data_IF_076034919376
#
_entry.id   IF_076034919376
#
_cell.length_a   1.000
_cell.length_b   1.000
_cell.length_c   1.000
_cell.angle_alpha   90.00
_cell.angle_beta   90.00
_cell.angle_gamma   90.00
#
_symmetry.space_group_name_H-M   'P 1'
#
loop_
_entity.id
_entity.type
_entity.pdbx_description
1 polymer ?
#
# COMPACT_ATOMS: atom_id res chain seq x y z
N UNK A 1 25.94 -3.88 -5.02
CA UNK A 1 25.07 -2.79 -5.15
C UNK A 1 24.94 -2.14 -6.09
N UNK A 2 25.54 -3.17 -7.32
CA UNK A 2 24.77 -2.81 -8.65
C UNK A 2 23.67 -3.74 -9.03
N UNK A 3 23.26 -4.79 -8.16
CA UNK A 3 22.01 -5.38 -8.48
C UNK A 3 20.96 -5.08 -8.08
N UNK A 4 20.86 -4.19 -6.98
CA UNK A 4 19.62 -3.50 -6.73
C UNK A 4 18.84 -2.00 -7.17
N UNK A 5 19.79 -1.99 -7.73
CA UNK A 5 19.13 -0.72 -8.97
C UNK A 5 19.29 -1.37 -10.64
N UNK A 6 19.86 -2.60 -10.94
CA UNK A 6 19.45 -3.11 -12.24
C UNK A 6 18.36 -4.36 -11.55
N UNK A 7 18.07 -4.89 -11.03
CA UNK A 7 16.83 -5.53 -10.69
C UNK A 7 15.50 -4.72 -11.11
N UNK A 8 14.33 -5.07 -12.25
CA UNK A 8 13.13 -4.41 -12.18
C UNK A 8 12.42 -5.35 -10.76
N UNK A 9 12.70 -4.49 -9.77
CA UNK A 9 11.97 -4.58 -8.14
C UNK A 9 10.65 -4.22 -8.52
N UNK A 10 9.68 -5.32 -7.86
CA UNK A 10 8.28 -5.35 -8.28
C UNK A 10 7.50 -3.45 -7.51
N UNK A 11 8.64 -2.93 -6.61
CA UNK A 11 8.08 -1.84 -5.86
C UNK A 11 9.52 -0.51 -6.06
N UNK A 12 9.52 -0.28 -6.68
CA UNK A 12 10.81 1.15 -6.67
C UNK A 12 11.28 1.47 -5.62
N UNK A 13 12.63 1.54 -5.27
CA UNK A 13 13.13 1.85 -3.84
C UNK A 13 13.17 3.00 -3.91
N UNK A 14 12.98 3.83 -4.92
CA UNK A 14 12.90 5.52 -3.94
C UNK A 14 11.30 5.86 -3.55
N UNK A 15 10.67 4.97 -3.77
CA UNK A 15 8.89 5.18 -3.41
C UNK A 15 9.58 4.79 -1.69
N UNK A 16 9.92 3.24 -1.53
CA UNK A 16 10.16 2.89 -0.02
C UNK A 16 10.73 3.74 0.74
N UNK A 17 11.88 4.24 0.19
CA UNK A 17 12.32 5.63 0.67
C UNK A 17 11.76 6.78 1.31
N UNK A 18 11.21 7.45 0.30
CA UNK A 18 10.02 7.96 0.41
C UNK A 18 9.04 7.49 1.49
N UNK A 19 8.49 6.52 1.58
CA UNK A 19 7.19 6.02 2.73
C UNK A 19 8.23 6.23 4.08
N UNK A 20 9.53 5.71 4.27
CA UNK A 20 10.54 5.78 5.28
C UNK A 20 10.37 7.25 5.98
N UNK A 21 11.05 8.14 5.27
CA UNK A 21 10.72 9.57 5.66
C UNK A 21 9.46 9.83 6.10
N UNK A 22 8.67 9.38 5.44
CA UNK A 22 7.10 10.09 5.87
C UNK A 22 7.26 9.74 7.09
N UNK A 23 7.53 8.30 7.23
CA UNK A 23 7.18 7.39 8.31
C UNK A 23 7.93 7.59 9.55
N UNK A 24 9.11 8.08 9.24
CA UNK A 24 10.35 9.05 10.39
C UNK A 24 9.49 10.34 11.26
N UNK A 25 8.94 11.19 9.90
CA UNK A 25 8.43 12.46 10.17
C UNK A 25 6.77 12.54 10.91
N UNK A 26 6.28 11.66 10.68
CA UNK A 26 5.47 11.56 11.08
C UNK A 26 5.26 11.16 12.91
N UNK A 27 5.78 9.86 12.99
CA UNK A 27 6.83 9.73 13.87
C UNK A 27 7.41 11.03 15.02
N UNK A 28 8.07 11.71 14.37
CA UNK A 28 8.57 12.58 14.89
C UNK A 28 7.90 13.47 15.69
N UNK A 29 6.32 13.90 14.66
CA UNK A 29 5.47 15.08 15.31
C UNK A 29 4.64 14.15 15.77
N UNK A 30 4.48 13.45 16.19
CA UNK A 30 3.28 12.16 17.16
C UNK A 30 2.25 11.85 16.65
N UNK A 31 2.54 12.23 14.86
CA UNK A 31 1.02 11.83 13.91
C UNK A 31 1.36 10.26 13.70
N UNK A 32 1.49 8.94 14.60
CA UNK A 32 1.28 8.19 14.22
C UNK A 32 0.03 7.31 13.72
N UNK A 33 -1.62 7.90 13.87
CA UNK A 33 -2.39 7.58 13.39
C UNK A 33 -2.10 7.70 11.83
N UNK A 34 -1.38 8.82 11.41
CA UNK A 34 -1.18 9.24 10.00
C UNK A 34 -0.11 8.63 9.19
N UNK A 35 1.32 8.12 9.97
CA UNK A 35 2.12 7.25 9.15
C UNK A 35 1.21 6.17 9.50
N UNK A 36 0.69 5.82 9.93
CA UNK A 36 -0.43 4.23 10.10
C UNK A 36 -0.99 4.09 8.50
N UNK A 37 -2.29 5.38 8.35
CA UNK A 37 -2.62 5.66 7.49
C UNK A 37 -1.83 5.47 6.34
N UNK A 38 -1.12 6.33 5.80
CA UNK A 38 -0.09 6.01 4.58
C UNK A 38 0.65 4.89 4.41
N UNK A 39 1.35 4.33 5.33
CA UNK A 39 1.68 2.93 5.05
C UNK A 39 0.61 1.54 4.85
N UNK A 40 -0.66 1.88 5.05
CA UNK A 40 -1.73 1.15 4.73
C UNK A 40 -2.17 1.75 3.08
N UNK A 41 -2.39 2.60 2.67
CA UNK A 41 -2.34 3.27 1.00
C UNK A 41 -1.55 3.03 0.46
N UNK A 42 -0.30 2.84 0.90
CA UNK A 42 0.78 2.35 0.43
C UNK A 42 0.66 0.85 0.06
N UNK A 43 0.58 0.07 0.71
CA UNK A 43 0.38 -1.94 0.98
C UNK A 43 -0.36 -1.56 0.05
N UNK A 44 -1.54 -0.70 -0.11
CA UNK A 44 -2.75 -0.89 -0.93
C UNK A 44 -2.95 -0.69 -2.43
N UNK A 45 -1.95 0.25 -2.67
CA UNK A 45 -1.24 0.00 -3.99
C UNK A 45 -0.53 -0.20 -4.42
N UNK A 46 0.28 -0.57 -3.89
CA UNK A 46 1.84 -2.01 -4.38
C UNK A 46 0.93 -2.98 -4.64
N UNK A 47 0.52 -3.63 -3.72
CA UNK A 47 -0.69 -4.81 -3.59
C UNK A 47 -1.87 -5.00 -4.45
N UNK A 48 -2.51 -4.14 -5.16
CA UNK A 48 -3.20 -3.69 -6.35
C UNK A 48 -2.50 -3.37 -7.75
N UNK A 49 -1.26 -2.52 -7.46
CA UNK A 49 -0.29 -2.34 -8.59
C UNK A 49 0.03 -3.80 -9.65
N UNK A 50 0.29 -4.65 -8.60
CA UNK A 50 1.11 -6.11 -8.96
C UNK A 50 0.04 -7.35 -9.33
N UNK A 51 -1.28 -7.29 -8.76
CA UNK A 51 -1.90 -7.28 -9.11
C UNK A 51 -2.97 -7.11 -10.75
N UNK A 52 -3.09 -5.89 -10.49
CA UNK A 52 -3.48 -5.75 -12.36
C UNK A 52 -2.91 -5.97 -13.09
N UNK A 53 -1.32 -5.73 -12.97
CA UNK A 53 -0.43 -5.95 -13.73
C UNK A 53 -0.44 -7.73 -14.34
N UNK A 54 -1.01 -8.86 -13.25
CA UNK A 54 -1.11 -9.68 -13.83
C UNK A 54 -2.79 -9.80 -14.59
N UNK A 55 -3.68 -9.41 -14.30
CA UNK A 55 -4.56 -8.89 -14.78
C UNK A 55 -5.29 -9.13 -16.04
N UNK A 56 -4.01 -7.95 -16.32
CA UNK A 56 -4.08 -7.33 -17.69
C UNK A 56 -3.47 -8.31 -18.72
N UNK A 57 -2.59 -9.92 -18.32
CA UNK A 57 -2.03 -10.49 -19.04
C UNK A 57 -3.10 -11.64 -19.17
N UNK A 58 -3.47 -12.17 -18.01
CA UNK A 58 -4.12 -13.38 -17.91
C UNK A 58 -6.02 -13.26 -18.40
N UNK A 59 -5.87 -14.26 -19.03
CA UNK A 59 -8.02 -14.24 -19.36
C UNK A 59 -8.26 -15.41 -18.51
N UNK A 60 -8.00 -15.24 -17.13
CA UNK A 60 -8.39 -16.69 -16.25
C UNK A 60 -9.69 -15.98 -15.71
N UNK A 61 -10.73 -16.50 -15.43
CA UNK A 61 -11.55 -15.56 -14.33
C UNK A 61 -11.50 -15.77 -12.76
N UNK A 62 -10.61 -16.65 -12.74
CA UNK A 62 -10.24 -17.32 -11.14
C UNK A 62 -8.99 -16.05 -10.37
N UNK A 63 -8.67 -15.63 -11.66
CA UNK A 63 -7.50 -14.58 -11.25
C UNK A 63 -8.35 -13.14 -11.01
N UNK A 64 -9.23 -13.01 -11.51
CA UNK A 64 -10.40 -11.67 -11.86
C UNK A 64 -10.90 -11.25 -10.28
N UNK A 65 -11.45 -12.63 -9.81
CA UNK A 65 -12.27 -12.55 -8.49
C UNK A 65 -11.48 -12.20 -7.31
N UNK A 66 -10.33 -13.32 -7.47
CA UNK A 66 -8.63 -12.95 -6.38
C UNK A 66 -8.53 -11.54 -5.94
N UNK A 67 -8.76 -10.48 -7.36
CA UNK A 67 -7.91 -9.45 -7.67
C UNK A 67 -9.04 -8.63 -6.89
N UNK A 68 -10.26 -8.59 -7.24
CA UNK A 68 -11.35 -7.76 -6.99
C UNK A 68 -11.93 -8.07 -5.31
N UNK A 69 -11.45 -9.13 -5.10
CA UNK A 69 -11.81 -9.20 -3.37
C UNK A 69 -10.28 -8.91 -2.87
N UNK A 70 -9.10 -8.72 -3.16
CA UNK A 70 -7.97 -8.12 -2.85
C UNK A 70 -8.34 -6.44 -2.98
N UNK A 71 -9.07 -5.66 -3.86
CA UNK A 71 -9.09 -4.61 -4.06
C UNK A 71 -10.30 -4.36 -3.05
N UNK A 72 -11.40 -4.82 -2.56
CA UNK A 72 -12.23 -4.97 -1.98
C UNK A 72 -11.76 -4.59 -0.11
N UNK A 73 -10.98 -6.05 0.18
CA UNK A 73 -10.11 -6.03 1.45
C UNK A 73 -9.79 -5.11 2.06
N UNK A 74 -8.66 -4.61 1.39
CA UNK A 74 -7.74 -3.12 1.35
C UNK A 74 -8.83 -1.90 1.63
N UNK A 75 -10.10 -1.77 0.60
CA UNK A 75 -10.76 -0.29 1.06
C UNK A 75 -11.77 -0.96 2.14
N UNK A 76 -11.95 -2.10 2.64
CA UNK A 76 -12.04 -2.15 4.20
C UNK A 76 -11.72 -1.42 5.48
N UNK A 77 -10.05 -1.95 4.79
CA UNK A 77 -8.82 -1.68 5.54
C UNK A 77 -8.88 -0.24 5.91
N UNK A 78 -9.14 0.13 4.52
CA UNK A 78 -9.19 2.23 4.70
C UNK A 78 -10.19 2.76 5.06
N UNK A 79 -11.31 1.83 4.98
CA UNK A 79 -12.64 2.71 5.66
C UNK A 79 -11.94 2.81 7.21
N UNK A 80 -11.62 1.35 8.04
CA UNK A 80 -11.43 1.23 9.05
C UNK A 80 -10.61 1.87 9.68
N UNK A 81 -9.05 2.61 9.08
CA UNK A 81 -8.39 3.12 9.38
C UNK A 81 -8.97 4.53 9.43
N UNK A 82 -9.61 4.98 8.45
CA UNK A 82 -10.76 6.43 8.83
C UNK A 82 -11.70 6.51 9.45
N UNK A 83 -12.22 5.35 9.93
CA UNK A 83 -13.13 5.21 11.23
C UNK A 83 -12.14 5.57 12.14
N UNK A 84 -11.05 4.70 12.16
CA UNK A 84 -10.20 4.90 13.81
C UNK A 84 -9.41 6.06 13.69
N UNK A 85 -9.20 6.81 12.72
CA UNK A 85 -8.91 8.52 12.73
C UNK A 85 -9.82 9.42 13.31
N UNK A 86 -11.18 8.99 12.72
CA UNK A 86 -12.09 10.39 13.19
C UNK A 86 -12.83 9.70 14.13
N UNK A 87 -13.20 8.21 14.77
CA UNK A 87 -13.09 8.29 16.24
C UNK A 87 -12.38 8.33 16.96
N UNK A 88 -11.17 8.60 17.27
CA UNK A 88 -10.24 8.16 18.02
C UNK A 88 -9.93 9.92 17.90
N UNK A 89 -10.61 10.63 18.31
CA UNK A 89 -10.33 12.20 18.88
C UNK A 89 -9.63 12.86 20.18
N UNK A 90 -9.14 12.19 20.47
CA UNK A 90 -8.01 12.52 21.57
C UNK A 90 -7.06 12.98 20.75
#
# INVERSE_FOLDING_TARGET
MESLFQGTMSIPLYQIVSLLIIMTVTALFGFLKMGLFLSYIFVFYWGNMLNIRSIFGSTDPNDTILSFAFVGFGLIIFLLAMLGFVLNKE
#
